data_IF_932417866683
#
_entry.id   IF_932417866683
#
_cell.length_a   1.000
_cell.length_b   1.000
_cell.length_c   1.000
_cell.angle_alpha   90.00
_cell.angle_beta   90.00
_cell.angle_gamma   90.00
#
_symmetry.space_group_name_H-M   'P 1'
#
loop_
_entity.id
_entity.type
_entity.pdbx_description
1 polymer ?
#
# COMPACT_ATOMS: atom_id res chain seq x y z
N UNK A 1 -9.76 -0.88 19.48
CA UNK A 1 -10.34 0.35 18.96
C UNK A 1 -8.91 1.56 18.41
N UNK A 2 -8.07 1.37 19.21
CA UNK A 2 -6.85 2.58 18.85
C UNK A 2 -6.18 1.76 17.94
N UNK A 3 -6.04 1.10 16.44
CA UNK A 3 -5.27 1.21 15.18
C UNK A 3 -6.03 2.10 14.44
N UNK A 4 -7.53 2.74 14.68
CA UNK A 4 -7.90 3.17 13.70
C UNK A 4 -7.09 4.51 13.92
N UNK A 5 -7.19 4.98 15.00
CA UNK A 5 -6.36 6.16 15.72
C UNK A 5 -4.98 6.56 14.94
N UNK A 6 -4.10 5.71 14.58
CA UNK A 6 -3.03 5.85 13.75
C UNK A 6 -3.22 6.63 12.61
N UNK A 7 -2.49 7.39 12.51
CA UNK A 7 -2.41 8.54 11.43
C UNK A 7 -1.88 7.88 10.06
N UNK A 8 -2.07 8.22 8.91
CA UNK A 8 -1.39 7.90 7.80
C UNK A 8 -0.31 8.52 7.69
N UNK A 9 0.30 10.24 8.46
CA UNK A 9 1.71 10.08 8.46
C UNK A 9 2.74 9.22 9.40
N UNK A 10 2.26 8.95 10.68
CA UNK A 10 2.49 8.28 11.44
C UNK A 10 3.07 6.68 10.75
N UNK A 11 1.79 5.93 9.93
CA UNK A 11 2.12 5.23 8.99
C UNK A 11 3.38 4.75 8.23
N UNK A 12 3.50 6.20 7.46
CA UNK A 12 4.93 6.84 5.96
C UNK A 12 5.72 6.73 7.09
N UNK A 13 5.94 7.76 8.06
CA UNK A 13 7.45 7.67 8.77
C UNK A 13 7.60 6.26 9.09
N UNK A 14 6.73 5.55 9.90
CA UNK A 14 7.47 4.24 10.68
C UNK A 14 7.40 3.28 9.53
N UNK A 15 7.01 2.95 8.37
CA UNK A 15 7.44 2.56 7.27
C UNK A 15 8.83 3.07 6.61
N UNK A 16 9.28 4.40 6.46
CA UNK A 16 10.26 4.43 5.90
C UNK A 16 11.58 4.07 7.24
N UNK A 17 11.23 4.27 8.18
CA UNK A 17 12.17 3.80 8.99
C UNK A 17 12.58 1.98 9.50
N UNK A 18 11.53 1.70 8.93
CA UNK A 18 11.44 -0.39 8.75
C UNK A 18 12.12 -0.56 7.54
N UNK A 19 11.93 0.44 6.66
CA UNK A 19 12.57 -0.17 4.78
C UNK A 19 13.75 -0.43 5.27
N UNK A 20 14.52 -1.38 4.34
CA UNK A 20 15.80 -1.52 4.13
C UNK A 20 16.14 -1.64 2.84
N UNK A 21 17.33 -1.13 2.62
CA UNK A 21 18.19 -1.13 1.21
C UNK A 21 17.94 -2.52 0.41
N UNK A 22 17.93 -3.66 0.83
CA UNK A 22 17.28 -5.34 0.44
C UNK A 22 16.96 -5.58 0.42
N UNK A 23 15.49 -4.84 0.47
CA UNK A 23 13.95 -5.15 0.99
C UNK A 23 13.53 -5.10 -0.87
N UNK A 24 12.80 -5.81 -1.40
CA UNK A 24 12.08 -5.89 -2.46
C UNK A 24 10.87 -4.98 -2.73
N UNK A 25 10.26 -4.70 -1.78
CA UNK A 25 8.56 -3.96 -1.31
C UNK A 25 8.53 -4.04 0.21
N UNK A 26 7.39 -3.19 0.86
CA UNK A 26 6.89 -2.58 1.81
C UNK A 26 5.97 -2.85 1.53
N UNK A 27 5.57 -4.04 2.78
CA UNK A 27 3.86 -4.82 3.15
C UNK A 27 3.66 -4.11 4.71
N UNK A 28 2.20 -3.48 4.14
CA UNK A 28 1.60 -2.88 5.58
C UNK A 28 0.73 -3.93 5.73
N UNK A 29 0.57 -4.57 6.80
CA UNK A 29 -0.17 -5.60 7.12
C UNK A 29 -1.13 -5.19 8.03
N UNK A 30 -2.29 -4.46 7.85
CA UNK A 30 -3.38 -4.13 8.56
C UNK A 30 -4.57 -3.80 7.90
N UNK A 31 -5.96 -4.19 7.67
CA UNK A 31 -7.07 -3.78 7.20
C UNK A 31 -7.89 -2.59 7.90
N UNK A 32 -7.50 -2.14 9.23
CA UNK A 32 -7.52 -1.60 10.53
C UNK A 32 -7.05 0.00 10.31
N UNK A 33 -5.83 0.00 9.17
CA UNK A 33 -5.14 0.99 9.11
C UNK A 33 -5.58 1.44 7.71
N UNK A 34 -5.32 2.78 8.09
CA UNK A 34 -5.77 4.05 6.59
C UNK A 34 -4.29 4.26 6.13
N UNK A 35 -3.55 2.93 5.48
CA UNK A 35 -2.64 3.03 4.70
C UNK A 35 -2.69 3.49 3.36
N UNK A 36 -4.41 3.29 2.77
CA UNK A 36 -4.18 3.62 1.16
C UNK A 36 -3.84 5.13 0.86
N UNK A 37 -3.82 6.27 1.62
CA UNK A 37 -3.28 7.42 1.20
C UNK A 37 -1.76 8.08 1.10
N UNK A 38 -1.07 6.33 1.25
CA UNK A 38 0.49 7.06 1.65
C UNK A 38 1.40 6.31 0.38
N UNK A 39 0.40 5.37 -0.26
CA UNK A 39 1.10 4.40 -1.11
C UNK A 39 1.84 4.79 -1.75
N UNK A 40 1.26 5.83 -2.70
CA UNK A 40 1.91 6.44 -3.86
C UNK A 40 3.57 7.44 -3.42
N UNK A 41 3.23 8.25 -1.65
CA UNK A 41 4.48 8.69 -1.99
C UNK A 41 5.54 7.64 -1.32
N UNK A 42 5.18 7.15 -0.60
CA UNK A 42 6.04 5.59 -0.10
C UNK A 42 6.70 5.02 -0.93
N UNK A 43 5.84 4.65 -2.54
CA UNK A 43 6.80 3.98 -3.49
C UNK A 43 7.35 5.24 -4.01
N UNK A 44 7.10 6.48 -4.03
CA UNK A 44 7.57 7.83 -4.73
C UNK A 44 9.17 7.46 -4.33
N UNK A 45 9.34 7.61 -2.49
CA UNK A 45 10.14 7.75 -1.89
C UNK A 45 11.40 6.40 -2.13
N UNK A 46 10.83 5.42 -1.27
CA UNK A 46 11.09 3.97 -1.63
C UNK A 46 11.66 3.58 -2.84
N UNK A 47 11.14 3.74 -3.72
CA UNK A 47 11.44 3.81 -4.93
C UNK A 47 11.22 2.03 -5.22
N UNK A 48 10.22 1.68 -4.12
CA UNK A 48 9.50 0.12 -4.62
C UNK A 48 8.45 -0.53 -4.14
N UNK A 49 7.83 -1.35 -4.32
CA UNK A 49 6.12 -1.47 -4.80
C UNK A 49 5.80 -1.39 -3.37
N UNK A 50 4.68 -0.56 -2.81
CA UNK A 50 3.94 -0.71 -1.56
C UNK A 50 3.08 -1.41 -2.09
N UNK A 51 2.86 -2.17 -0.67
CA UNK A 51 1.50 -3.63 -0.70
C UNK A 51 0.72 -2.95 0.83
N UNK A 52 -0.56 -2.75 0.49
CA UNK A 52 -1.43 -2.56 2.01
C UNK A 52 -2.44 -3.64 1.80
N UNK A 53 -2.86 -4.20 3.03
CA UNK A 53 -4.02 -5.42 3.33
C UNK A 53 -5.08 -5.00 2.30
N UNK A 54 -5.76 -3.52 2.66
CA UNK A 54 -6.78 -3.23 2.04
C UNK A 54 -6.67 -2.81 0.19
N UNK A 55 -5.83 -2.48 -0.23
CA UNK A 55 -5.52 -2.31 -1.78
C UNK A 55 -5.42 -4.00 -2.33
N UNK A 56 -4.72 -4.59 -1.72
CA UNK A 56 -4.34 -6.09 -1.88
C UNK A 56 -5.91 -7.03 -2.17
N UNK A 57 -6.79 -6.80 -1.34
CA UNK A 57 -7.77 -7.44 -1.64
C UNK A 57 -9.00 -6.96 -2.07
N UNK A 58 -8.71 -5.27 -2.70
CA UNK A 58 -10.26 -4.49 -3.39
C UNK A 58 -9.18 -5.27 -4.91
N UNK A 59 -8.18 -5.06 -4.93
CA UNK A 59 -7.27 -5.44 -6.21
C UNK A 59 -8.04 -6.89 -6.76
N UNK A 60 -7.60 -7.90 -5.62
CA UNK A 60 -7.83 -8.95 -5.98
C UNK A 60 -9.52 -9.27 -6.22
N UNK A 61 -10.20 -8.77 -5.93
CA UNK A 61 -11.67 -9.13 -5.81
C UNK A 61 -12.16 -8.56 -7.09
N UNK A 62 -11.55 -7.29 -7.69
CA UNK A 62 -11.79 -6.90 -8.71
C UNK A 62 -11.33 -8.10 -10.06
N UNK A 63 -10.39 -8.57 -9.54
CA UNK A 63 -9.68 -9.52 -10.78
C UNK A 63 -10.53 -10.33 -10.91
N UNK A 64 -10.72 -11.62 -9.37
CA UNK A 64 -11.70 -12.47 -9.43
C UNK A 64 -13.40 -12.12 -10.10
N UNK A 65 -13.35 -10.81 -9.89
CA UNK A 65 -14.75 -10.07 -10.89
C UNK A 65 -14.92 -9.96 -12.78
N UNK A 66 -13.40 -10.21 -13.13
CA UNK A 66 -13.02 -10.12 -14.20
C UNK A 66 -12.80 -8.58 -14.65
N UNK A 67 -12.88 -8.05 -13.80
CA UNK A 67 -12.45 -6.38 -14.43
C UNK A 67 -10.63 -6.79 -14.20
N UNK A 68 -10.17 -6.00 -15.28
CA UNK A 68 -8.71 -6.06 -15.32
C UNK A 68 -8.52 -4.43 -15.78
N UNK A 69 -8.75 -3.51 -15.21
CA UNK A 69 -8.55 -2.02 -15.01
C UNK A 69 -7.20 -1.95 -14.76
N UNK A 70 -6.81 -1.03 -15.47
CA UNK A 70 -5.60 -0.27 -14.66
C UNK A 70 -5.82 1.62 -14.00
N UNK A 71 -5.07 1.28 -13.14
CA UNK A 71 -5.23 2.49 -12.57
C UNK A 71 -3.88 3.50 -12.06
N UNK A 72 -3.82 4.59 -12.57
CA UNK A 72 -2.46 5.51 -11.53
C UNK A 72 -2.62 5.65 -9.99
N UNK A 73 -3.83 5.73 -9.60
CA UNK A 73 -4.24 5.49 -8.43
C UNK A 73 -4.01 4.01 -7.66
N UNK A 74 -3.45 4.43 -5.84
CA UNK A 74 -3.25 2.67 -5.68
C UNK A 74 -2.02 2.30 -5.75
N UNK A 75 -1.04 2.83 -6.49
CA UNK A 75 0.50 2.63 -6.24
C UNK A 75 0.73 1.18 -7.28
N UNK A 76 2.00 0.96 -7.82
CA UNK A 76 2.16 -0.02 -8.55
C UNK A 76 1.50 -1.34 -8.95
N UNK A 77 0.54 -1.75 -7.35
CA UNK A 77 -0.11 -2.85 -7.44
C UNK A 77 -1.27 -2.64 -9.13
N UNK A 78 -2.10 -1.34 -8.99
CA UNK A 78 -2.99 -1.10 -9.65
C UNK A 78 -2.50 -1.18 -11.04
N UNK A 79 -1.70 -0.64 -11.18
CA UNK A 79 -1.00 0.14 -12.62
C UNK A 79 -0.56 -0.72 -13.29
N UNK A 80 0.50 -1.67 -12.64
CA UNK A 80 1.21 -2.92 -13.55
C UNK A 80 0.58 -4.23 -13.76
N UNK A 81 -0.27 -4.85 -12.84
CA UNK A 81 -0.78 -5.86 -12.95
C UNK A 81 -2.62 -5.91 -13.56
#
# INVERSE_FOLDING_TARGET
EDMVRVTPDYIYEFAKQVDRADSDAIFISCGALRSVDIIQALEAESGKPVITSNQAMMWDCLRLAGVNDRSDKYGRLFKEN
#
